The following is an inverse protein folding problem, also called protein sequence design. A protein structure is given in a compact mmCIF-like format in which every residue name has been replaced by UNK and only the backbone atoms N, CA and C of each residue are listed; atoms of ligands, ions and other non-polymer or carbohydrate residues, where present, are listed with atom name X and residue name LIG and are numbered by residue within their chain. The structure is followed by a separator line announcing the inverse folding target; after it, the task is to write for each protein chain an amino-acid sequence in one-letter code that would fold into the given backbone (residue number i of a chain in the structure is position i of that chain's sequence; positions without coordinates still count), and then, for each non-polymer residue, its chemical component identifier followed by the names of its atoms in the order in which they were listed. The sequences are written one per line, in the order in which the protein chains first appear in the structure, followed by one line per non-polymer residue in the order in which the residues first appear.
data_IF_117578123571
#
_entry.id   IF_117578123571
#
_cell.length_a   1.000
_cell.length_b   1.000
_cell.length_c   1.000
_cell.angle_alpha   90.00
_cell.angle_beta   90.00
_cell.angle_gamma   90.00
#
_symmetry.space_group_name_H-M   'P 1'
#
loop_
_entity.id
_entity.type
_entity.pdbx_description
1 polymer ?
#
# COMPACT_ATOMS: atom_id res chain seq x y z
N UNK A 1 47.51 23.02 -15.42
CA UNK A 1 46.80 22.38 -14.53
C UNK A 1 45.35 22.16 -15.28
N UNK A 2 45.53 20.68 -15.70
CA UNK A 2 43.77 20.14 -16.45
C UNK A 2 42.81 20.25 -15.18
N UNK A 3 41.75 21.00 -15.12
CA UNK A 3 40.52 20.79 -14.47
C UNK A 3 39.81 19.78 -14.29
N UNK A 4 39.88 18.66 -13.48
CA UNK A 4 38.73 17.68 -13.55
C UNK A 4 37.04 18.14 -13.08
N UNK A 5 36.48 17.60 -14.47
CA UNK A 5 35.13 18.12 -13.99
C UNK A 5 34.72 17.00 -13.12
N UNK A 6 33.85 17.19 -12.06
CA UNK A 6 32.93 16.25 -11.36
C UNK A 6 32.11 15.83 -11.92
N UNK A 7 31.71 14.61 -12.86
CA UNK A 7 30.69 14.54 -13.01
C UNK A 7 30.08 13.64 -12.08
N UNK A 8 28.60 14.49 -12.02
CA UNK A 8 27.45 14.19 -10.93
C UNK A 8 27.19 12.93 -11.33
N UNK A 9 27.70 11.78 -10.78
CA UNK A 9 27.15 10.36 -11.11
C UNK A 9 26.38 10.28 -9.73
N UNK A 10 24.68 10.18 -10.31
CA UNK A 10 24.18 9.49 -9.31
C UNK A 10 23.65 8.01 -9.06
N UNK A 11 23.64 8.11 -7.87
CA UNK A 11 23.70 6.40 -7.80
C UNK A 11 22.52 5.84 -8.15
N UNK A 12 22.61 4.41 -8.66
CA UNK A 12 21.54 4.06 -9.34
C UNK A 12 20.34 3.63 -8.53
N UNK A 13 20.63 3.88 -7.03
CA UNK A 13 19.42 3.80 -6.24
C UNK A 13 18.88 5.16 -6.24
N UNK A 14 19.55 6.45 -6.39
CA UNK A 14 18.75 7.97 -6.32
C UNK A 14 18.15 8.32 -7.85
N UNK A 15 19.00 6.82 -8.46
CA UNK A 15 18.01 7.00 -10.24
C UNK A 15 16.37 6.70 -9.97
N UNK A 16 16.48 5.64 -9.16
CA UNK A 16 15.38 5.01 -9.13
C UNK A 16 14.66 5.46 -7.94
N UNK A 17 15.20 5.67 -7.10
CA UNK A 17 14.00 7.07 -6.06
C UNK A 17 13.15 8.12 -6.91
N UNK A 18 14.01 8.96 -7.55
CA UNK A 18 13.60 10.08 -8.85
C UNK A 18 12.57 9.20 -9.41
N UNK A 19 12.56 8.30 -10.41
CA UNK A 19 11.95 7.72 -11.25
C UNK A 19 10.50 6.70 -10.33
N UNK A 20 10.81 6.78 -9.20
CA UNK A 20 9.16 6.55 -7.73
C UNK A 20 8.60 7.76 -8.18
N UNK A 21 9.02 8.60 -7.25
CA UNK A 21 8.78 9.72 -7.00
C UNK A 21 7.85 10.64 -8.09
N UNK A 22 8.50 10.29 -9.62
CA UNK A 22 8.06 10.73 -10.63
C UNK A 22 6.46 9.62 -10.64
N UNK A 23 6.33 8.59 -10.72
CA UNK A 23 5.37 7.51 -10.82
C UNK A 23 4.40 7.98 -9.45
N UNK A 24 4.60 8.34 -8.58
CA UNK A 24 3.86 8.83 -7.17
C UNK A 24 3.26 10.10 -7.99
N UNK A 25 3.85 11.10 -9.11
CA UNK A 25 3.43 12.20 -9.48
C UNK A 25 2.36 12.35 -10.48
N UNK A 26 2.21 11.40 -11.46
CA UNK A 26 1.98 10.36 -12.30
C UNK A 26 0.41 10.15 -11.84
N UNK A 27 0.24 9.86 -10.48
CA UNK A 27 -1.15 9.36 -10.03
C UNK A 27 -1.29 7.61 -10.30
N UNK A 28 0.31 7.30 -10.30
CA UNK A 28 -0.29 5.24 -10.59
C UNK A 28 -0.13 4.65 -9.15
N UNK A 29 0.96 5.60 -8.33
CA UNK A 29 1.25 5.16 -7.15
C UNK A 29 0.27 5.39 -6.14
N UNK A 30 -0.27 4.65 -5.02
CA UNK A 30 -1.32 5.43 -4.07
C UNK A 30 -0.86 6.75 -3.48
N UNK A 31 -1.28 7.39 -3.14
CA UNK A 31 -0.92 8.66 -2.06
C UNK A 31 -1.27 8.55 -1.00
N UNK A 32 -0.25 8.06 0.40
CA UNK A 32 -0.55 7.81 1.60
C UNK A 32 -0.86 8.97 2.26
N UNK A 33 -2.07 9.42 2.95
CA UNK A 33 -2.52 10.27 4.04
C UNK A 33 -2.21 10.54 5.10
N UNK A 34 -1.39 9.00 5.75
CA UNK A 34 -1.12 8.40 7.28
C UNK A 34 -0.56 6.99 7.52
N UNK A 35 -0.23 7.18 8.33
CA UNK A 35 0.52 5.63 8.56
C UNK A 35 0.47 5.40 10.32
N UNK A 36 -0.07 4.26 10.59
CA UNK A 36 -0.16 3.62 12.08
C UNK A 36 1.10 2.48 12.25
N UNK A 37 1.06 2.40 13.44
CA UNK A 37 2.58 1.04 13.99
C UNK A 37 1.87 0.21 14.85
N UNK A 38 1.71 -1.18 14.28
CA UNK A 38 1.43 -1.96 15.19
C UNK A 38 0.98 -3.32 14.83
N UNK A 39 0.29 -4.12 15.45
CA UNK A 39 -0.05 -5.43 15.23
C UNK A 39 -2.22 -5.22 14.85
N UNK A 40 -2.25 -4.18 15.25
CA UNK A 40 -3.80 -4.19 15.12
C UNK A 40 -4.13 -3.16 13.69
N UNK A 41 -4.29 -3.06 12.68
CA UNK A 41 -5.27 -1.87 11.66
C UNK A 41 -5.64 -1.48 11.74
N UNK A 42 -5.63 -0.43 10.86
CA UNK A 42 -6.25 0.66 10.55
C UNK A 42 -7.93 0.66 11.37
N UNK A 43 -8.51 0.99 11.63
CA UNK A 43 -10.00 1.04 11.99
C UNK A 43 -10.73 1.16 11.32
N UNK A 44 -12.30 1.03 11.75
CA UNK A 44 -13.59 0.99 10.67
C UNK A 44 -13.68 2.49 10.17
N UNK A 45 -13.07 3.28 10.71
CA UNK A 45 -13.47 4.84 10.36
C UNK A 45 -12.21 5.49 10.15
N UNK A 46 -11.82 6.27 9.48
CA UNK A 46 -11.25 7.30 9.07
C UNK A 46 -11.10 8.25 8.10
N UNK A 47 -10.00 9.03 7.75
CA UNK A 47 -10.53 10.42 7.07
C UNK A 47 -10.82 10.19 5.77
N UNK A 48 -12.14 10.43 5.68
CA UNK A 48 -12.77 10.67 4.10
C UNK A 48 -11.34 10.74 2.65
N UNK A 49 -12.01 9.81 1.72
CA UNK A 49 -11.10 9.78 0.56
C UNK A 49 -9.23 9.52 0.99
N UNK A 50 -9.18 8.67 2.38
CA UNK A 50 -7.91 8.40 2.59
C UNK A 50 -7.24 7.25 2.46
N UNK A 51 -5.99 7.24 2.28
CA UNK A 51 -5.17 5.66 2.28
C UNK A 51 -4.24 5.74 3.60
N UNK A 52 -4.17 4.86 4.63
CA UNK A 52 -3.38 4.64 5.36
C UNK A 52 -2.79 3.84 5.43
N UNK A 53 -1.27 3.76 5.31
CA UNK A 53 -0.26 3.05 5.78
C UNK A 53 -0.35 1.73 7.05
N UNK A 54 -0.31 0.49 6.81
CA UNK A 54 0.17 0.18 8.06
C UNK A 54 1.44 -0.88 8.41
N UNK A 55 1.86 -0.17 8.81
CA UNK A 55 3.17 -0.90 9.64
C UNK A 55 3.23 -1.65 10.81
N UNK A 56 4.32 -2.75 10.78
CA UNK A 56 4.86 -3.42 12.20
C UNK A 56 5.82 -2.23 12.65
N UNK A 57 5.95 -3.49 13.73
CA UNK A 57 7.12 -2.69 14.78
C UNK A 57 8.45 -2.83 14.75
N UNK A 58 8.42 -3.56 13.87
CA UNK A 58 10.26 -3.64 13.16
C UNK A 58 10.15 -3.09 11.93
N UNK A 59 9.43 -2.26 11.44
CA UNK A 59 9.36 -1.43 10.48
C UNK A 59 9.33 -1.74 8.63
N UNK A 60 8.52 -3.06 8.81
CA UNK A 60 7.81 -3.69 7.95
C UNK A 60 6.23 -3.00 7.40
N UNK A 61 6.33 -3.12 5.91
CA UNK A 61 4.92 -2.71 5.16
C UNK A 61 3.82 -3.70 5.55
N UNK A 62 2.81 -3.81 6.24
CA UNK A 62 2.20 -5.12 6.77
C UNK A 62 0.47 -5.18 5.60
N UNK A 63 0.27 -3.70 4.72
CA UNK A 63 -0.52 -3.10 4.24
C UNK A 63 -1.27 -1.28 4.38
N UNK A 64 -1.83 -1.42 3.01
CA UNK A 64 -2.86 -0.11 3.64
C UNK A 64 -4.50 -0.36 3.70
N UNK A 65 -5.11 0.66 3.92
CA UNK A 65 -6.21 0.65 4.56
C UNK A 65 -6.88 2.34 3.77
N UNK A 66 -7.60 1.63 2.96
CA UNK A 66 -8.92 2.79 1.88
C UNK A 66 -9.86 2.74 2.55
N UNK A 67 -10.47 4.36 2.77
CA UNK A 67 -11.30 5.00 3.38
C UNK A 67 -12.52 5.66 2.04
N UNK A 68 -13.43 5.25 1.98
CA UNK A 68 -14.55 5.96 0.87
C UNK A 68 -14.59 7.57 1.47
N UNK A 69 -15.54 8.47 0.33
CA UNK A 69 -15.89 9.72 0.95
C UNK A 69 -16.80 9.68 2.16
N UNK A 70 -17.26 8.89 2.88
CA UNK A 70 -17.92 8.94 4.39
C UNK A 70 -17.11 8.67 5.37
N UNK A 71 -15.50 8.18 4.97
CA UNK A 71 -14.69 7.98 5.72
C UNK A 71 -14.59 6.55 6.12
N UNK A 72 -15.59 5.83 5.95
CA UNK A 72 -15.49 4.34 6.02
C UNK A 72 -14.53 3.34 5.25
N UNK A 73 -14.31 2.27 5.95
CA UNK A 73 -13.55 1.30 5.11
C UNK A 73 -13.87 0.34 4.12
N UNK A 74 -13.52 1.35 2.83
CA UNK A 74 -14.05 0.28 1.65
C UNK A 74 -12.92 -1.25 1.41
N UNK A 75 -11.70 -1.38 1.40
CA UNK A 75 -10.37 -2.63 1.42
C UNK A 75 -9.59 -2.16 2.56
N UNK A 76 -9.08 -3.15 2.69
CA UNK A 76 -7.61 -3.61 2.91
C UNK A 76 -6.65 -4.34 1.97
N UNK A 77 -5.46 -3.54 1.79
CA UNK A 77 -4.40 -4.56 0.96
C UNK A 77 -3.46 -5.06 1.48
N UNK A 78 -3.72 -6.22 1.73
CA UNK A 78 -2.50 -6.93 2.65
C UNK A 78 -1.19 -7.09 1.76
N UNK A 79 -0.21 -6.80 2.17
CA UNK A 79 1.44 -7.67 1.39
C UNK A 79 1.84 -8.57 1.76
N UNK A 80 1.29 -9.44 2.58
CA UNK A 80 1.93 -10.32 2.95
C UNK A 80 0.78 -12.02 3.39
N UNK A 81 1.53 -13.03 3.12
CA UNK A 81 0.47 -14.31 3.65
C UNK A 81 0.19 -14.43 5.10
N UNK A 82 0.41 -13.42 6.13
CA UNK A 82 0.26 -13.49 7.39
C UNK A 82 1.19 -14.13 8.11
N UNK A 83 1.90 -14.94 8.05
CA UNK A 83 2.88 -16.30 8.13
C UNK A 83 2.31 -17.48 7.56
N UNK A 84 0.83 -17.22 7.23
CA UNK A 84 -0.39 -18.55 6.65
C UNK A 84 -0.62 -18.91 5.25
N UNK A 85 0.63 -19.60 4.79
CA UNK A 85 0.66 -19.60 2.92
C UNK A 85 -0.52 -20.59 2.83
N UNK A 86 -0.82 -21.43 3.52
CA UNK A 86 -1.57 -22.05 2.83
C UNK A 86 -3.04 -21.54 2.57
N UNK A 87 -3.76 -20.65 4.12
CA UNK A 87 -4.72 -19.82 4.01
C UNK A 87 -5.32 -18.31 2.95
N UNK A 88 -3.52 -17.98 2.32
CA UNK A 88 -3.51 -17.01 1.71
C UNK A 88 -2.66 -17.53 0.43
N UNK A 89 -3.49 -18.17 -0.20
CA UNK A 89 -2.61 -18.79 -2.01
C UNK A 89 -2.68 -17.75 -3.16
N UNK A 90 -2.74 -16.53 -2.80
CA UNK A 90 -2.60 -15.23 -3.13
C UNK A 90 -1.61 -14.85 -3.77
N UNK A 91 -1.38 -14.10 -5.21
CA UNK A 91 -0.16 -13.43 -5.94
C UNK A 91 0.77 -14.55 -5.73
N UNK A 92 2.04 -13.86 -5.72
CA UNK A 92 3.41 -14.25 -5.56
C UNK A 92 3.50 -14.52 -4.04
N UNK A 93 3.40 -13.66 -2.75
CA UNK A 93 3.49 -13.86 -1.60
C UNK A 93 2.75 -14.08 -0.37
N UNK A 94 1.68 -13.90 -1.13
CA UNK A 94 -0.25 -13.91 -0.14
C UNK A 94 -0.36 -12.64 -0.60
N UNK A 95 -0.26 -11.64 -1.09
CA UNK A 95 -0.82 -10.46 -1.21
C UNK A 95 -2.13 -10.93 -1.70
N UNK A 96 -3.12 -9.90 -0.72
CA UNK A 96 -4.48 -9.71 -1.44
C UNK A 96 -5.25 -9.07 -0.67
N UNK A 97 -6.32 -8.77 -1.21
CA UNK A 97 -7.65 -7.60 -0.72
C UNK A 97 -8.53 -8.32 0.12
N UNK A 98 -9.21 -7.76 1.14
CA UNK A 98 -10.48 -7.43 1.93
C UNK A 98 -11.28 -6.36 1.79
N UNK A 99 -12.22 -6.70 0.96
CA UNK A 99 -13.26 -5.78 0.62
C UNK A 99 -14.19 -5.31 1.64
N UNK A 100 -14.93 -4.11 2.13
CA UNK A 100 -15.44 -4.07 3.37
C UNK A 100 -17.03 -3.51 2.36
N UNK A 101 -18.30 -4.24 2.89
CA UNK A 101 -19.34 -3.34 2.34
C UNK A 101 -19.97 -3.04 3.71
N UNK A 102 -20.44 -1.86 3.89
CA UNK A 102 -20.88 -0.82 4.80
C UNK A 102 -22.34 -0.51 4.11
N UNK A 103 -23.32 -0.56 4.86
CA UNK A 103 -24.73 0.47 4.57
C UNK A 103 -24.36 1.87 5.25
N UNK A 104 -25.87 2.55 4.60
CA UNK A 104 -25.68 3.90 4.56
C UNK A 104 -25.56 4.60 6.51
N UNK A 105 -26.27 3.79 7.51
CA UNK A 105 -25.72 3.76 8.29
C UNK A 105 -24.19 3.74 9.38
N UNK A 106 -23.96 2.96 8.30
CA UNK A 106 -21.81 2.61 8.69
C UNK A 106 -22.34 1.12 9.16
N UNK A 107 -23.44 -0.11 8.96
CA UNK A 107 -23.88 -0.89 9.35
C UNK A 107 -22.86 -2.09 8.94
N UNK A 108 -22.16 -2.99 9.04
CA UNK A 108 -21.46 -3.65 8.33
C UNK A 108 -22.27 -4.90 7.92
N UNK A 109 -22.11 -4.82 6.46
CA UNK A 109 -22.95 -6.08 5.58
C UNK A 109 -22.10 -6.61 5.28
N UNK A 110 -20.86 -6.83 4.71
CA UNK A 110 -19.94 -8.32 4.17
C UNK A 110 -18.97 -7.72 4.44
N UNK A 111 -17.86 -8.99 4.24
CA UNK A 111 -16.42 -8.68 3.68
C UNK A 111 -16.39 -10.05 2.61
N UNK A 112 -15.61 -9.98 1.80
CA UNK A 112 -14.97 -10.55 0.84
C UNK A 112 -13.50 -10.58 0.49
N UNK A 113 -12.89 -11.58 0.47
CA UNK A 113 -11.30 -12.12 0.40
C UNK A 113 -11.17 -12.23 -0.86
N UNK A 114 -10.06 -11.39 -1.74
CA UNK A 114 -9.81 -11.99 -3.11
C UNK A 114 -8.11 -11.82 -3.60
N UNK A 115 -8.10 -11.91 -4.80
CA UNK A 115 -6.82 -11.60 -4.84
C UNK A 115 -6.82 -10.03 -5.66
N UNK A 116 -5.45 -9.39 -5.72
CA UNK A 116 -4.93 -7.92 -6.39
C UNK A 116 -5.50 -7.92 -7.52
N UNK A 117 -6.04 -6.88 -8.03
CA UNK A 117 -6.53 -6.71 -9.35
C UNK A 117 -5.36 -5.86 -9.95
N UNK A 118 -5.13 -5.97 -11.30
CA UNK A 118 -3.72 -5.46 -11.54
C UNK A 118 -3.76 -4.25 -11.20
N UNK A 119 -4.54 -3.15 -11.48
CA UNK A 119 -4.73 -1.56 -11.15
C UNK A 119 -4.29 -1.59 -9.42
N UNK A 120 -4.54 -2.36 -8.54
CA UNK A 120 -3.93 -2.22 -7.32
C UNK A 120 -2.97 -2.75 -6.75
N UNK A 121 -1.79 -3.86 -8.21
CA UNK A 121 -0.97 -3.82 -7.62
C UNK A 121 -0.21 -3.28 -8.56
N UNK A 122 -0.25 -2.46 -9.66
CA UNK A 122 0.21 -1.14 -10.08
C UNK A 122 0.17 0.11 -9.14
N UNK A 123 -0.86 0.23 -8.16
CA UNK A 123 -1.02 1.45 -7.26
C UNK A 123 -0.40 0.93 -6.30
N UNK A 124 0.10 0.12 -5.83
CA UNK A 124 0.82 -0.39 -4.58
C UNK A 124 2.11 -1.00 -5.12
N UNK A 125 2.63 -0.59 -6.15
CA UNK A 125 3.80 -1.42 -7.03
C UNK A 125 4.68 -0.60 -5.98
N UNK A 126 4.84 0.12 -5.00
CA UNK A 126 5.57 1.14 -4.67
C UNK A 126 6.11 0.23 -2.92
N UNK A 127 5.47 -0.84 -3.00
CA UNK A 127 6.27 -1.68 -1.65
C UNK A 127 6.16 -3.63 -2.30
N UNK A 128 5.46 -3.26 -3.43
CA UNK A 128 5.06 -4.76 -3.81
C UNK A 128 6.36 -5.38 -4.67
N UNK A 129 7.11 -3.77 -5.34
CA UNK A 129 8.35 -4.25 -6.11
C UNK A 129 9.58 -5.18 -5.19
N UNK A 130 9.29 -4.81 -4.01
CA UNK A 130 10.49 -5.51 -3.35
C UNK A 130 10.62 -7.04 -3.08
N UNK A 131 9.59 -7.98 -3.56
CA UNK A 131 9.40 -9.05 -3.39
C UNK A 131 8.98 -9.72 -5.14
#
# INVERSE_FOLDING_TARGET
MRSFSLHNCQSPESIKRKAFDKTIKDGIIVSVSGTTIGHTPPGKIGLPNSVVQHNATNGDVLGRTYYDARGFKTKDVHFTNHKQPARHPYGKIGEHAHDFVFDDEGKFVSRSTRELTDDERKENQDILWRY
#
